data_IF_625060983797
#
_entry.id   IF_625060983797
#
_cell.length_a   1.000
_cell.length_b   1.000
_cell.length_c   1.000
_cell.angle_alpha   90.00
_cell.angle_beta   90.00
_cell.angle_gamma   90.00
#
_symmetry.space_group_name_H-M   'P 1'
#
loop_
_entity.id
_entity.type
_entity.pdbx_description
1 polymer ?
#
# COMPACT_ATOMS: atom_id res chain seq x y z
N UNK A 1 16.90 -11.67 -27.62
CA UNK A 1 17.13 -11.53 -26.33
C UNK A 1 14.88 -10.85 -26.51
N UNK A 2 13.95 -11.79 -26.04
CA UNK A 2 12.81 -11.61 -25.48
C UNK A 2 12.50 -10.15 -24.84
N UNK A 3 11.81 -9.48 -25.39
CA UNK A 3 11.75 -8.07 -24.76
C UNK A 3 10.09 -8.17 -23.61
N UNK A 4 9.98 -9.03 -23.18
CA UNK A 4 9.33 -9.57 -22.96
C UNK A 4 9.34 -8.85 -20.78
N UNK A 5 8.15 -7.81 -20.84
CA UNK A 5 8.05 -6.93 -19.50
C UNK A 5 8.34 -8.20 -18.56
N UNK A 6 8.86 -8.04 -17.31
CA UNK A 6 8.59 -9.13 -16.27
C UNK A 6 7.32 -8.83 -15.63
N UNK A 7 6.22 -9.50 -14.74
CA UNK A 7 5.08 -8.75 -14.06
C UNK A 7 6.00 -8.44 -12.76
N UNK A 8 5.34 -7.65 -12.22
CA UNK A 8 5.80 -7.04 -10.97
C UNK A 8 4.41 -7.04 -9.85
N UNK A 9 5.17 -8.06 -8.58
CA UNK A 9 3.90 -7.98 -7.44
C UNK A 9 4.62 -7.41 -6.49
N UNK A 10 4.24 -5.99 -6.08
CA UNK A 10 4.49 -5.38 -4.24
C UNK A 10 4.00 -5.90 -3.37
N UNK A 11 4.20 -6.70 -2.40
CA UNK A 11 3.70 -7.10 -1.18
C UNK A 11 4.66 -6.17 0.07
N UNK A 12 2.91 -5.88 0.86
CA UNK A 12 4.09 -4.92 1.90
C UNK A 12 2.85 -5.16 3.73
N UNK A 13 3.20 -5.58 4.37
CA UNK A 13 2.16 -5.36 5.68
C UNK A 13 2.48 -4.15 6.33
N UNK A 14 1.30 -3.59 7.02
CA UNK A 14 0.88 -2.35 7.67
C UNK A 14 1.51 -3.45 9.23
N UNK A 15 2.00 -2.35 9.55
CA UNK A 15 3.00 -2.55 11.18
C UNK A 15 3.38 -3.45 11.51
N UNK A 16 3.81 -4.22 10.41
CA UNK A 16 5.03 -5.12 10.88
C UNK A 16 6.52 -4.56 10.74
N UNK A 17 6.99 -5.35 12.03
CA UNK A 17 8.38 -4.52 12.36
C UNK A 17 9.45 -5.60 12.02
N UNK A 18 10.16 -5.33 11.20
CA UNK A 18 11.64 -6.54 11.11
C UNK A 18 11.40 -7.66 11.92
N UNK A 19 11.58 -7.37 13.32
CA UNK A 19 12.46 -8.22 14.37
C UNK A 19 10.94 -9.18 14.47
N UNK A 20 10.24 -8.64 13.89
CA UNK A 20 8.95 -9.99 13.86
C UNK A 20 8.71 -10.89 13.18
N UNK A 21 9.86 -11.51 12.65
CA UNK A 21 10.01 -12.54 11.83
C UNK A 21 11.03 -13.30 12.01
N UNK A 22 10.62 -14.72 12.04
CA UNK A 22 11.73 -15.91 12.31
C UNK A 22 13.02 -16.03 11.75
N UNK A 23 13.46 -15.41 10.58
CA UNK A 23 14.94 -14.88 9.83
C UNK A 23 15.35 -13.78 10.45
N UNK A 24 14.66 -12.92 11.05
CA UNK A 24 14.89 -12.01 11.98
C UNK A 24 15.49 -12.15 13.40
N UNK A 25 15.47 -13.51 13.78
CA UNK A 25 15.37 -14.00 15.16
C UNK A 25 14.10 -13.69 16.08
N UNK A 26 13.34 -13.99 15.52
CA UNK A 26 12.08 -13.95 16.49
C UNK A 26 11.91 -15.72 16.35
N UNK A 27 12.47 -16.41 17.40
CA UNK A 27 12.09 -17.66 17.36
C UNK A 27 11.04 -18.22 17.83
N UNK A 28 9.84 -17.24 18.29
CA UNK A 28 8.76 -17.53 18.84
C UNK A 28 7.67 -17.36 17.12
N UNK A 29 7.89 -16.76 16.07
CA UNK A 29 7.66 -15.94 14.80
C UNK A 29 7.52 -17.18 14.19
N UNK A 30 6.39 -17.51 13.82
CA UNK A 30 6.32 -18.88 12.54
C UNK A 30 5.84 -17.88 11.45
N UNK A 31 6.97 -17.73 10.64
CA UNK A 31 6.88 -16.88 9.57
C UNK A 31 7.72 -17.76 8.17
N UNK A 32 7.21 -18.55 7.69
CA UNK A 32 7.85 -19.89 7.10
C UNK A 32 8.12 -19.79 5.68
N UNK A 33 7.28 -18.94 5.00
CA UNK A 33 7.26 -18.42 3.90
C UNK A 33 7.63 -17.04 3.56
N UNK A 34 8.22 -16.25 4.89
CA UNK A 34 8.76 -15.28 4.55
C UNK A 34 10.13 -15.20 4.67
N UNK A 35 10.47 -16.42 5.90
CA UNK A 35 11.75 -17.01 5.93
C UNK A 35 12.41 -17.69 4.50
N UNK A 36 11.70 -18.33 3.83
CA UNK A 36 12.36 -18.80 2.74
C UNK A 36 12.59 -17.81 1.64
N UNK A 37 11.00 -16.58 1.24
CA UNK A 37 11.91 -15.81 0.62
C UNK A 37 13.06 -14.75 0.90
N UNK A 38 13.31 -14.45 2.19
CA UNK A 38 14.45 -13.52 2.66
C UNK A 38 15.91 -14.59 2.57
N UNK A 39 15.78 -16.20 2.28
CA UNK A 39 17.08 -16.65 2.40
C UNK A 39 17.18 -17.13 0.89
N UNK A 40 16.17 -17.03 0.00
CA UNK A 40 15.96 -17.15 -1.21
C UNK A 40 16.38 -15.48 -2.07
N UNK A 41 16.31 -14.46 -1.57
CA UNK A 41 15.92 -13.34 -2.04
C UNK A 41 17.25 -12.48 -1.60
N UNK A 42 16.79 -11.03 -1.67
CA UNK A 42 17.76 -10.52 -1.13
C UNK A 42 17.41 -9.24 -0.18
N UNK A 43 17.50 -9.45 1.82
CA UNK A 43 17.29 -8.97 2.36
C UNK A 43 17.71 -7.86 2.98
N UNK A 44 16.93 -6.43 2.51
CA UNK A 44 17.59 -5.23 3.55
C UNK A 44 17.60 -4.46 4.53
N UNK A 45 17.77 -5.79 5.58
CA UNK A 45 18.17 -5.00 6.86
C UNK A 45 18.24 -3.88 7.13
N UNK A 46 19.11 -3.34 6.62
CA UNK A 46 18.98 -1.51 6.72
C UNK A 46 17.92 -0.54 6.58
N UNK A 47 17.19 -1.18 5.67
CA UNK A 47 15.96 -0.33 4.65
C UNK A 47 15.22 0.22 6.20
N UNK A 48 14.83 1.51 5.70
CA UNK A 48 14.39 2.44 6.84
C UNK A 48 12.83 3.48 6.11
N UNK A 49 12.15 3.07 6.96
CA UNK A 49 10.80 4.18 6.61
C UNK A 49 10.95 5.40 6.79
N UNK A 50 11.41 6.53 5.68
CA UNK A 50 11.34 7.90 6.45
C UNK A 50 9.79 8.65 7.03
N UNK A 51 9.43 7.76 7.24
CA UNK A 51 7.67 8.41 8.19
C UNK A 51 6.85 7.23 8.09
N UNK A 52 6.87 6.25 9.07
CA UNK A 52 6.59 4.97 9.70
C UNK A 52 4.87 5.72 10.30
N UNK A 53 4.11 6.26 8.99
CA UNK A 53 2.48 6.59 9.67
C UNK A 53 1.94 6.10 8.58
N UNK A 54 1.13 5.50 8.85
CA UNK A 54 0.18 4.23 7.45
C UNK A 54 0.49 5.33 5.99
N UNK A 55 -0.77 6.62 5.90
CA UNK A 55 -0.52 7.08 5.15
C UNK A 55 0.86 7.96 4.63
N UNK A 56 1.35 8.35 5.42
CA UNK A 56 2.49 8.91 5.30
C UNK A 56 3.29 8.28 4.12
N UNK A 57 3.60 6.32 4.73
CA UNK A 57 4.18 5.91 4.18
C UNK A 57 4.17 5.77 2.72
N UNK A 58 2.55 5.43 2.58
CA UNK A 58 1.86 4.98 1.62
C UNK A 58 2.10 6.29 0.91
N UNK A 59 2.03 7.36 0.97
CA UNK A 59 2.10 8.45 -0.28
C UNK A 59 3.73 8.50 -0.84
N UNK A 60 4.88 7.96 0.29
CA UNK A 60 6.47 7.93 0.02
C UNK A 60 6.36 7.10 -1.05
N UNK A 61 6.00 5.92 -0.68
CA UNK A 61 5.98 4.54 -1.66
C UNK A 61 5.23 4.49 -3.10
N UNK A 62 4.40 5.17 -3.13
CA UNK A 62 3.76 5.70 -4.48
C UNK A 62 4.27 6.45 -5.06
N UNK A 63 4.55 7.73 -4.28
CA UNK A 63 5.08 8.48 -5.04
C UNK A 63 6.65 9.09 -5.48
N UNK A 64 7.35 8.28 -4.61
CA UNK A 64 9.17 8.35 -4.57
C UNK A 64 9.57 9.73 -3.98
N UNK A 65 8.54 10.46 -3.26
CA UNK A 65 8.70 11.42 -2.27
C UNK A 65 8.93 11.57 -0.99
N UNK A 66 9.47 12.49 -0.36
CA UNK A 66 9.33 12.95 0.78
C UNK A 66 7.84 13.19 1.20
N UNK A 67 7.35 12.79 2.65
CA UNK A 67 5.96 13.60 2.90
C UNK A 67 5.73 15.18 3.10
N UNK A 68 6.87 15.33 3.54
CA UNK A 68 7.24 17.18 3.36
C UNK A 68 6.77 17.41 2.16
N UNK A 69 6.70 16.82 1.19
CA UNK A 69 6.54 17.02 -0.47
C UNK A 69 5.20 16.55 -1.08
N UNK A 70 4.96 15.69 -0.33
CA UNK A 70 3.53 15.48 -0.52
C UNK A 70 2.78 16.27 0.26
N UNK A 71 2.89 16.37 1.45
CA UNK A 71 1.72 17.36 2.22
C UNK A 71 1.38 16.07 3.33
N UNK A 72 1.71 14.44 3.64
CA UNK A 72 0.79 13.38 3.82
C UNK A 72 2.10 13.48 5.22
N UNK A 73 1.43 14.28 6.01
CA UNK A 73 2.44 14.13 7.27
C UNK A 73 1.29 13.45 8.51
N UNK A 74 0.16 13.33 8.76
CA UNK A 74 -0.32 12.54 9.45
C UNK A 74 -1.30 11.62 8.45
N UNK A 75 -2.44 10.79 9.25
CA UNK A 75 -3.78 10.08 8.58
C UNK A 75 -4.40 10.68 8.04
N UNK A 76 -5.15 12.08 8.78
CA UNK A 76 -6.38 12.65 8.73
C UNK A 76 -6.34 13.26 7.12
N UNK A 77 -5.15 13.41 6.76
CA UNK A 77 -4.95 13.97 5.24
C UNK A 77 -5.28 13.31 4.04
N UNK A 78 -5.90 13.90 3.10
CA UNK A 78 -6.32 13.35 1.57
C UNK A 78 -5.02 13.40 0.65
N UNK A 79 -4.61 12.82 0.23
CA UNK A 79 -3.39 12.72 -0.49
C UNK A 79 -3.96 14.19 -2.01
N UNK A 80 -3.38 14.93 -2.26
CA UNK A 80 -3.46 15.55 -3.61
C UNK A 80 -3.95 14.94 -4.71
N UNK A 81 -5.15 14.84 -5.45
CA UNK A 81 -5.50 13.85 -6.59
C UNK A 81 -4.18 14.14 -7.99
N UNK A 82 -3.33 14.88 -7.83
CA UNK A 82 -2.72 15.94 -9.29
C UNK A 82 -0.86 14.91 -8.80
N UNK A 83 -0.88 14.13 -7.69
CA UNK A 83 0.26 13.54 -7.93
C UNK A 83 0.40 12.40 -8.68
N UNK A 84 1.67 12.05 -9.31
CA UNK A 84 1.91 11.50 -10.22
C UNK A 84 2.70 9.83 -9.10
N UNK A 85 2.17 9.10 -9.50
CA UNK A 85 2.44 7.98 -8.49
C UNK A 85 3.19 6.97 -9.60
N UNK A 86 3.66 5.73 -8.90
CA UNK A 86 4.17 4.68 -9.43
C UNK A 86 3.02 3.98 -10.75
N UNK A 87 2.21 4.04 -10.49
CA UNK A 87 1.03 3.36 -10.89
C UNK A 87 0.91 3.82 -12.34
N UNK A 88 0.83 4.90 -12.41
CA UNK A 88 0.96 6.15 -13.33
C UNK A 88 1.94 5.67 -14.61
N UNK A 89 3.09 5.64 -13.74
CA UNK A 89 4.21 5.09 -15.19
C UNK A 89 4.15 4.00 -15.17
N UNK A 90 4.16 2.83 -14.44
CA UNK A 90 3.80 1.80 -14.65
C UNK A 90 2.74 1.48 -16.35
N UNK A 91 1.33 1.99 -15.67
CA UNK A 91 0.46 1.68 -16.98
C UNK A 91 1.09 2.88 -18.11
N UNK A 92 1.70 4.10 -17.83
CA UNK A 92 2.37 4.64 -19.59
C UNK A 92 3.40 3.76 -19.84
N UNK A 93 4.01 2.61 -19.47
CA UNK A 93 4.45 1.64 -19.95
C UNK A 93 3.79 0.19 -20.20
N UNK A 94 2.42 0.36 -20.70
CA UNK A 94 1.78 -0.47 -20.74
C UNK A 94 1.42 -2.03 -19.65
N UNK A 95 2.22 -1.38 -18.41
CA UNK A 95 1.29 -2.28 -17.16
C UNK A 95 0.00 -2.37 -16.98
N UNK A 96 -0.93 -3.53 -16.48
CA UNK A 96 -1.96 -3.84 -16.18
C UNK A 96 -1.53 -3.06 -14.76
N UNK A 97 -2.42 -2.07 -13.97
CA UNK A 97 -2.12 -1.80 -12.87
C UNK A 97 -3.28 -2.16 -11.72
N UNK A 98 -3.18 -3.25 -10.75
CA UNK A 98 -4.00 -3.89 -9.91
C UNK A 98 -4.13 -3.70 -8.33
N UNK A 99 -4.78 -3.43 -7.64
CA UNK A 99 -4.47 -3.00 -6.33
C UNK A 99 -5.71 -4.08 -5.02
N UNK A 100 -5.06 -4.13 -4.27
CA UNK A 100 -5.70 -4.91 -3.26
C UNK A 100 -5.24 -4.17 -2.02
N UNK A 101 -6.11 -4.12 -1.07
CA UNK A 101 -5.73 -4.20 0.66
C UNK A 101 -6.19 -3.11 0.62
N UNK A 102 -5.50 -1.87 1.88
CA UNK A 102 -5.34 -1.06 3.07
C UNK A 102 -5.07 -0.05 1.67
N UNK A 103 -6.12 0.99 1.69
CA UNK A 103 -5.37 2.42 0.95
C UNK A 103 -5.32 3.77 1.60
N UNK A 104 -5.85 4.37 2.25
CA UNK A 104 -5.58 5.16 3.34
C UNK A 104 -4.89 6.09 3.12
N UNK A 105 -5.53 6.96 1.54
CA UNK A 105 -4.72 8.08 1.02
C UNK A 105 -6.31 8.90 0.86
N UNK A 106 -7.06 8.60 1.11
CA UNK A 106 -8.48 9.27 0.90
C UNK A 106 -8.75 9.76 2.57
N UNK A 107 -8.70 10.86 2.44
CA UNK A 107 -8.78 11.37 4.21
C UNK A 107 -10.40 11.03 4.04
N UNK A 108 -11.05 10.71 5.54
CA UNK A 108 -12.60 10.12 6.22
C UNK A 108 -13.04 11.53 6.22
N UNK A 109 -14.41 11.62 5.51
CA UNK A 109 -15.35 12.97 5.58
C UNK A 109 -16.87 13.05 6.92
N UNK A 110 -16.45 11.79 7.29
CA UNK A 110 -17.96 11.76 7.70
C UNK A 110 -17.42 11.16 9.03
N UNK A 111 -16.30 11.51 9.55
CA UNK A 111 -16.11 11.48 11.37
C UNK A 111 -15.90 10.26 11.82
N UNK A 112 -17.25 9.30 11.21
CA UNK A 112 -16.83 7.93 11.97
C UNK A 112 -15.74 7.52 11.12
N UNK A 113 -14.84 6.90 11.96
CA UNK A 113 -13.83 5.70 11.50
C UNK A 113 -13.98 4.80 11.09
N UNK A 114 -15.28 4.19 11.55
CA UNK A 114 -16.12 2.51 11.17
C UNK A 114 -17.37 2.49 10.42
N UNK A 115 -17.49 3.47 9.79
CA UNK A 115 -18.22 4.32 8.63
C UNK A 115 -17.92 3.44 7.27
N UNK A 116 -18.43 2.55 6.74
CA UNK A 116 -18.68 1.68 5.80
C UNK A 116 -18.18 2.76 4.51
N UNK A 117 -18.69 3.76 4.27
CA UNK A 117 -18.61 4.83 3.31
C UNK A 117 -17.27 5.94 3.39
N UNK A 118 -16.78 5.89 4.53
CA UNK A 118 -15.36 6.37 5.00
C UNK A 118 -13.96 5.49 4.28
N UNK A 119 -14.88 4.22 3.86
CA UNK A 119 -13.89 2.83 3.30
C UNK A 119 -13.73 3.13 2.04
N UNK A 120 -14.75 3.66 1.04
CA UNK A 120 -14.80 3.57 0.05
C UNK A 120 -13.79 5.01 -0.64
N UNK A 121 -13.42 4.34 -1.69
CA UNK A 121 -12.40 5.25 -2.60
C UNK A 121 -12.96 5.16 -4.17
N UNK A 122 -13.54 6.38 -4.38
CA UNK A 122 -13.89 6.52 -5.88
C UNK A 122 -13.23 6.33 -7.38
N UNK A 123 -13.58 5.54 -8.15
CA UNK A 123 -12.84 5.29 -9.21
C UNK A 123 -12.48 6.51 -9.50
N UNK A 124 -10.92 6.65 -10.96
CA UNK A 124 -10.27 7.90 -11.21
C UNK A 124 -9.08 8.33 -10.58
N UNK A 125 -8.94 9.90 -10.43
CA UNK A 125 -7.53 10.28 -9.80
C UNK A 125 -7.45 9.86 -8.27
N UNK A 126 -8.43 9.68 -7.32
CA UNK A 126 -7.83 9.29 -6.01
C UNK A 126 -7.17 7.78 -5.92
N UNK A 127 -7.49 6.64 -7.01
CA UNK A 127 -6.66 5.68 -7.21
C UNK A 127 -5.56 5.56 -7.53
N UNK A 128 -4.87 6.59 -7.99
CA UNK A 128 -3.50 7.33 -8.50
C UNK A 128 -3.32 6.01 -9.59
N UNK A 129 -3.84 5.69 -10.70
CA UNK A 129 -3.57 4.95 -11.75
C UNK A 129 -3.75 3.34 -11.61
N UNK A 130 -4.15 2.96 -10.22
CA UNK A 130 -4.50 1.69 -9.84
C UNK A 130 -5.52 1.47 -10.50
N UNK A 131 -6.13 1.39 -11.70
CA UNK A 131 -7.58 1.49 -12.63
C UNK A 131 -7.79 0.16 -12.87
N UNK A 132 -7.29 -0.84 -13.14
CA UNK A 132 -7.47 -2.00 -14.03
C UNK A 132 -8.24 -3.36 -12.83
N UNK A 133 -7.98 -3.37 -11.73
CA UNK A 133 -8.33 -3.86 -10.33
C UNK A 133 -8.34 -3.77 -9.31
N UNK A 134 -9.48 -3.25 -8.86
CA UNK A 134 -9.60 -2.32 -7.30
C UNK A 134 -10.79 -3.34 -6.50
N UNK A 135 -9.33 -3.86 -5.16
CA UNK A 135 -10.21 -4.89 -3.89
C UNK A 135 -9.91 -4.15 -2.82
N UNK A 136 -10.31 -2.99 -2.45
CA UNK A 136 -9.51 -2.08 -1.35
C UNK A 136 -10.25 -1.40 -0.42
N UNK A 137 -10.20 -0.73 0.67
CA UNK A 137 -10.60 -0.16 1.82
C UNK A 137 -9.78 1.20 1.96
N UNK A 138 -10.58 2.49 2.60
CA UNK A 138 -9.64 3.03 2.58
C UNK A 138 -8.48 3.24 3.84
N UNK A 139 -9.53 3.00 5.06
CA UNK A 139 -9.70 2.75 6.73
C UNK A 139 -10.40 2.10 7.40
N UNK A 140 -10.60 1.14 8.36
CA UNK A 140 -11.02 0.77 9.53
C UNK A 140 -9.84 0.18 10.66
N UNK A 141 -10.37 -0.11 10.98
CA UNK A 141 -9.79 -0.85 12.71
C UNK A 141 -10.25 -2.59 12.68
N UNK A 142 -11.38 -2.97 11.95
CA UNK A 142 -11.96 -4.29 11.89
C UNK A 142 -11.18 -5.64 11.43
N UNK A 143 -10.70 -5.90 12.44
CA UNK A 143 -9.81 -7.20 12.17
C UNK A 143 -10.77 -8.38 12.31
N UNK A 144 -11.85 -8.27 13.03
CA UNK A 144 -12.48 -9.67 12.62
C UNK A 144 -13.58 -9.72 11.67
N UNK A 145 -14.09 -8.63 10.91
CA UNK A 145 -15.42 -8.98 10.56
C UNK A 145 -14.73 -7.19 9.47
N UNK A 146 -13.47 -7.42 9.12
CA UNK A 146 -13.15 -6.75 7.93
C UNK A 146 -13.83 -6.74 6.60
N UNK A 147 -14.15 -5.52 6.22
CA UNK A 147 -14.69 -5.32 4.84
C UNK A 147 -13.62 -4.62 3.61
N UNK A 148 -13.93 -4.90 2.73
CA UNK A 148 -13.71 -4.04 1.48
C UNK A 148 -14.51 -3.67 -0.22
N UNK A 149 -14.07 -2.83 -0.45
CA UNK A 149 -14.84 -2.88 -1.38
C UNK A 149 -14.19 -2.55 -2.90
N UNK A 150 -15.25 -3.66 -3.57
CA UNK A 150 -14.55 -4.62 -5.07
C UNK A 150 -15.11 -3.42 -6.15
N UNK A 151 -14.76 -3.15 -7.02
CA UNK A 151 -15.74 -2.94 -8.66
C UNK A 151 -16.18 -3.89 -9.12
N UNK A 152 -17.42 -3.98 -9.35
CA UNK A 152 -18.50 -4.59 -10.22
C UNK A 152 -17.31 -4.59 -11.82
N UNK A 153 -16.95 -6.19 -11.87
CA UNK A 153 -16.03 -6.36 -13.32
C UNK A 153 -17.17 -6.76 -14.77
#
# INVERSE_FOLDING_TARGET
MTNEKPNIIYIFADQLRYQSCGYAGDEKAYTPNIDSLAEEGMDLYNAISGHPVCSAYRASLFTGKYTTSTGMVINEIRMNPNQRCLAHVLSDNGYRTDYIGKWHLYANELGNHYDPRNSFVPPGKHRFGFDDYWAAYNFHHEYYNGYYHKDSS
#
